data_IF_381865428648
#
_entry.id   IF_381865428648
#
_cell.length_a   1.000
_cell.length_b   1.000
_cell.length_c   1.000
_cell.angle_alpha   90.00
_cell.angle_beta   90.00
_cell.angle_gamma   90.00
#
_symmetry.space_group_name_H-M   'P 1'
#
loop_
_entity.id
_entity.type
_entity.pdbx_description
1 polymer ?
#
# COMPACT_ATOMS: atom_id res chain seq x y z
N UNK A 1 -3.56 -9.06 -17.12
CA UNK A 1 -4.26 -9.64 -16.39
C UNK A 1 -4.20 -8.44 -14.88
N UNK A 2 -4.52 -7.54 -14.69
CA UNK A 2 -4.33 -6.61 -13.80
C UNK A 2 -6.23 -6.10 -12.75
N UNK A 3 -6.45 -7.41 -12.42
CA UNK A 3 -8.37 -6.77 -12.15
C UNK A 3 -7.99 -6.94 -10.70
N UNK A 4 -6.91 -7.72 -9.81
CA UNK A 4 -7.17 -7.86 -8.73
C UNK A 4 -6.59 -6.72 -7.74
N UNK A 5 -6.13 -5.40 -8.21
CA UNK A 5 -5.81 -4.33 -7.31
C UNK A 5 -6.83 -3.33 -7.02
N UNK A 6 -7.48 -3.05 -8.15
CA UNK A 6 -9.13 -2.37 -7.97
C UNK A 6 -10.19 -3.10 -7.00
N UNK A 7 -10.02 -4.30 -7.09
CA UNK A 7 -11.09 -5.15 -6.43
C UNK A 7 -10.70 -5.28 -4.83
N UNK A 8 -9.68 -5.32 -4.64
CA UNK A 8 -8.54 -5.49 -3.17
C UNK A 8 -8.76 -3.84 -2.98
N UNK A 9 -8.70 -2.81 -2.82
CA UNK A 9 -8.92 -1.46 -2.83
C UNK A 9 -10.47 -0.82 -2.68
N UNK A 10 -11.13 -1.36 -3.07
CA UNK A 10 -12.70 -1.18 -3.40
C UNK A 10 -12.95 -2.68 -2.19
N UNK A 11 -12.71 -3.40 -1.64
CA UNK A 11 -13.04 -3.96 -0.88
C UNK A 11 -12.34 -3.72 0.95
N UNK A 12 -11.50 -2.98 0.46
CA UNK A 12 -10.95 -2.14 2.15
C UNK A 12 -11.11 -1.02 2.33
N UNK A 13 -12.01 -0.62 1.81
CA UNK A 13 -13.00 0.58 2.27
C UNK A 13 -12.03 1.90 1.68
N UNK A 14 -11.03 1.93 1.40
CA UNK A 14 -10.05 3.13 1.02
C UNK A 14 -10.84 3.71 -0.77
N UNK A 15 -11.79 4.48 -0.32
CA UNK A 15 -12.52 4.91 -1.51
C UNK A 15 -11.67 6.08 -1.89
N UNK A 16 -11.69 7.01 -1.36
CA UNK A 16 -10.42 8.41 -1.58
C UNK A 16 -9.39 8.39 -1.34
N UNK A 17 -8.78 8.70 -2.02
CA UNK A 17 -6.95 9.68 -1.91
C UNK A 17 -7.04 10.36 -1.16
N UNK A 18 -8.70 11.26 -0.46
CA UNK A 18 -7.95 12.26 0.54
C UNK A 18 -7.98 11.50 1.80
N UNK A 19 -8.16 9.79 2.23
CA UNK A 19 -8.72 9.25 3.21
C UNK A 19 -7.06 8.32 3.11
N UNK A 20 -6.79 8.25 2.02
CA UNK A 20 -5.23 7.42 1.67
C UNK A 20 -4.36 8.44 2.38
N UNK A 21 -4.38 10.08 1.80
CA UNK A 21 -3.65 10.95 2.72
C UNK A 21 -3.86 11.10 3.78
N UNK A 22 -4.78 10.92 4.28
CA UNK A 22 -4.95 11.25 6.02
C UNK A 22 -4.43 9.98 6.70
N UNK A 23 -4.89 9.00 6.04
CA UNK A 23 -4.31 7.58 6.69
C UNK A 23 -2.70 7.65 7.34
N UNK A 24 -1.93 7.66 5.37
CA UNK A 24 -1.17 7.31 4.89
C UNK A 24 -0.93 5.69 4.57
N UNK A 25 0.06 5.54 3.63
CA UNK A 25 0.27 4.40 3.01
C UNK A 25 0.13 3.15 4.08
N UNK A 26 1.47 3.13 5.36
CA UNK A 26 1.52 2.46 5.78
C UNK A 26 0.33 1.65 6.51
N UNK A 27 -1.14 2.88 7.23
CA UNK A 27 -1.55 2.33 7.94
C UNK A 27 -2.78 1.94 7.15
N UNK A 28 -3.02 2.28 5.93
CA UNK A 28 -3.91 1.96 4.99
C UNK A 28 -3.70 0.75 4.33
N UNK A 29 -2.01 0.18 4.33
CA UNK A 29 -1.97 -0.92 4.09
C UNK A 29 -2.02 -1.78 5.27
N UNK A 30 -2.04 -1.67 6.29
CA UNK A 30 -2.44 -2.39 7.60
C UNK A 30 -4.19 -2.88 7.84
N UNK A 31 -4.62 -1.86 7.47
CA UNK A 31 -6.15 -2.22 7.11
C UNK A 31 -6.19 -3.31 5.99
N UNK A 32 -6.07 -3.13 4.97
CA UNK A 32 -6.17 -3.78 3.68
C UNK A 32 -5.30 -5.29 3.70
N UNK A 33 -4.25 -5.08 5.10
CA UNK A 33 -3.71 -7.01 5.64
C UNK A 33 -5.00 -7.24 6.67
N UNK A 34 -5.51 -6.67 7.44
CA UNK A 34 -6.37 -7.23 8.15
C UNK A 34 -7.45 -8.31 7.42
N UNK A 35 -8.12 -7.48 5.98
CA UNK A 35 -9.18 -8.16 4.91
C UNK A 35 -8.15 -9.51 4.17
N UNK A 36 -7.16 -9.15 3.89
CA UNK A 36 -6.41 -10.30 3.14
C UNK A 36 -4.84 -10.35 3.70
N UNK A 37 -4.65 -11.32 4.52
CA UNK A 37 -3.25 -11.52 4.79
C UNK A 37 -2.10 -11.58 3.64
N UNK A 38 -2.30 -11.96 2.26
CA UNK A 38 -1.51 -12.21 1.31
C UNK A 38 -1.17 -10.78 0.70
N UNK A 39 -1.59 -10.33 1.53
CA UNK A 39 -1.30 -8.41 1.10
C UNK A 39 0.07 -8.29 0.73
N UNK A 40 0.51 -8.02 -0.32
CA UNK A 40 2.56 -7.53 -0.89
C UNK A 40 2.72 -6.03 -0.17
N UNK A 41 3.70 -5.75 -0.35
CA UNK A 41 4.37 -4.98 -0.07
C UNK A 41 4.24 -4.02 -1.51
N UNK A 42 3.91 -4.60 -2.62
CA UNK A 42 3.69 -3.44 -4.00
C UNK A 42 2.57 -3.21 -3.72
N UNK A 43 1.39 -3.54 -2.84
CA UNK A 43 0.32 -2.52 -2.64
C UNK A 43 1.21 -1.27 -2.15
N UNK A 44 1.60 -1.28 -0.54
CA UNK A 44 2.24 -0.47 -0.13
C UNK A 44 2.73 0.44 -1.25
N UNK A 45 3.92 -0.17 -2.22
CA UNK A 45 4.16 1.09 -2.45
C UNK A 45 3.08 1.59 -3.73
N UNK A 46 2.19 0.98 -4.29
CA UNK A 46 1.20 1.58 -5.00
C UNK A 46 0.53 2.89 -4.29
N UNK A 47 0.20 2.40 -2.84
CA UNK A 47 -0.16 3.51 -1.72
C UNK A 47 0.79 4.54 -1.78
N UNK A 48 1.82 5.09 -1.61
CA UNK A 48 2.21 5.40 -1.52
C UNK A 48 2.43 6.23 -2.81
N UNK A 49 2.85 5.54 -3.74
CA UNK A 49 2.38 6.45 -5.25
C UNK A 49 1.28 7.61 -5.15
N UNK A 50 0.60 6.51 -5.06
CA UNK A 50 -0.64 7.25 -5.15
C UNK A 50 -0.88 8.86 -3.97
N UNK A 51 -0.21 8.61 -2.53
CA UNK A 51 -0.50 9.88 -2.24
C UNK A 51 0.98 11.01 -2.41
N UNK A 52 1.90 10.72 -3.21
CA UNK A 52 3.19 11.66 -3.75
C UNK A 52 2.67 11.93 -4.91
N UNK A 53 1.62 11.35 -5.16
CA UNK A 53 1.21 11.26 -6.84
C UNK A 53 1.81 11.23 -7.97
N UNK A 54 2.77 9.67 -7.50
CA UNK A 54 3.41 9.44 -9.03
C UNK A 54 3.01 7.89 -8.67
N UNK A 55 3.88 6.88 -9.61
CA UNK A 55 3.59 5.94 -9.96
C UNK A 55 4.81 4.82 -9.10
N UNK A 56 3.98 3.85 -8.55
CA UNK A 56 5.10 2.84 -7.86
C UNK A 56 6.91 3.16 -8.48
N UNK A 57 7.15 3.06 -9.59
CA UNK A 57 8.25 2.38 -9.96
C UNK A 57 8.62 3.69 -10.28
N UNK A 58 8.04 4.84 -9.76
CA UNK A 58 8.73 6.40 -9.83
C UNK A 58 9.26 6.55 -8.36
N UNK A 59 8.60 6.04 -7.57
CA UNK A 59 9.02 5.95 -5.61
C UNK A 59 10.71 6.00 -6.14
N UNK A 60 11.28 6.53 -4.99
CA UNK A 60 13.30 6.58 -4.87
C UNK A 60 12.98 5.09 -4.49
N UNK A 61 14.26 4.40 -4.71
CA UNK A 61 15.02 3.20 -4.26
C UNK A 61 14.60 3.10 -2.55
N UNK A 62 15.64 4.24 -2.08
CA UNK A 62 15.34 4.62 -0.51
C UNK A 62 13.85 4.55 -0.04
N UNK A 63 13.13 4.91 -0.42
CA UNK A 63 11.81 5.33 0.12
C UNK A 63 11.19 3.88 0.13
N UNK A 64 11.47 2.84 -1.43
CA UNK A 64 11.04 1.65 -1.74
C UNK A 64 11.62 0.88 -0.36
N UNK A 65 12.64 0.66 -0.17
CA UNK A 65 13.37 -0.12 1.01
C UNK A 65 12.82 0.08 2.30
N UNK A 66 13.03 1.43 2.60
CA UNK A 66 12.23 1.82 3.49
C UNK A 66 11.09 1.13 4.51
N UNK A 67 10.06 1.28 2.66
CA UNK A 67 8.90 0.19 2.97
C UNK A 67 8.67 -0.90 3.18
N UNK A 68 10.11 -1.66 2.31
CA UNK A 68 9.53 -2.88 2.61
C UNK A 68 10.07 -3.50 3.61
N UNK A 69 11.57 -2.84 4.66
CA UNK A 69 11.78 -3.21 5.77
C UNK A 69 10.60 -3.09 6.59
N UNK A 70 10.02 -1.91 6.55
CA UNK A 70 8.61 -1.72 7.38
C UNK A 70 7.72 -2.40 7.27
N UNK A 71 7.40 -3.03 6.05
CA UNK A 71 6.65 -4.65 6.07
C UNK A 71 7.20 -5.75 6.29
N UNK A 72 7.76 -5.80 5.65
CA UNK A 72 9.05 -7.14 6.40
C UNK A 72 9.25 -7.16 8.11
N UNK A 73 9.31 -5.92 8.66
CA UNK A 73 9.08 -6.15 9.99
C UNK A 73 7.84 -6.84 10.48
N UNK A 74 6.92 -6.53 9.91
CA UNK A 74 5.53 -6.18 10.78
C UNK A 74 4.94 -8.33 9.94
N UNK A 75 6.02 -8.53 8.58
CA UNK A 75 5.50 -10.15 8.17
C UNK A 75 6.38 -11.30 9.43
N UNK A 76 7.56 -10.75 10.01
CA UNK A 76 8.80 -11.57 10.78
C UNK A 76 8.36 -11.68 11.85
N UNK A 77 7.09 -11.92 11.96
CA UNK A 77 6.42 -11.95 13.46
C UNK A 77 5.17 -13.80 13.26
#
# INVERSE_FOLDING_TARGET
>A
MTFHLETLLNESGIKDENMLRILGAKMCWLRLRQSNPLLTVKVLYALEGAIVGVHEAALPASRRQELADWAHSLTAG
#
